data_IF_884009596007
#
_entry.id   IF_884009596007
#
_cell.length_a   1.000
_cell.length_b   1.000
_cell.length_c   1.000
_cell.angle_alpha   90.00
_cell.angle_beta   90.00
_cell.angle_gamma   90.00
#
_symmetry.space_group_name_H-M   'P 1'
#
loop_
_entity.id
_entity.type
_entity.pdbx_description
1 polymer ?
#
# COMPACT_ATOMS: atom_id res chain seq x y z
N UNK A 1 3.33 -19.79 6.43
CA UNK A 1 2.12 -19.74 6.94
C UNK A 1 1.69 -17.96 6.85
N UNK A 2 0.89 -17.96 5.95
CA UNK A 2 0.21 -16.68 5.54
C UNK A 2 -0.72 -16.36 6.85
N UNK A 3 -0.86 -15.41 7.23
CA UNK A 3 -1.77 -15.33 8.82
C UNK A 3 -3.18 -15.35 8.25
N UNK A 4 -4.30 -16.06 9.11
CA UNK A 4 -5.41 -15.99 8.55
C UNK A 4 -6.55 -14.89 8.99
N UNK A 5 -6.71 -14.78 8.13
CA UNK A 5 -8.23 -13.44 8.01
C UNK A 5 -8.50 -13.48 9.41
N UNK A 6 -8.30 -13.24 10.69
CA UNK A 6 -9.37 -13.05 11.44
C UNK A 6 -10.53 -12.57 11.39
N UNK A 7 -10.98 -12.86 10.62
CA UNK A 7 -12.82 -12.68 10.30
C UNK A 7 -13.06 -12.01 11.88
N UNK A 8 -12.92 -10.98 12.07
CA UNK A 8 -13.75 -10.35 13.57
C UNK A 8 -15.44 -11.26 13.17
N UNK A 9 -15.58 -12.01 13.87
CA UNK A 9 -16.73 -12.76 14.18
C UNK A 9 -17.97 -12.27 14.58
N UNK A 10 -17.38 -10.63 15.49
CA UNK A 10 -18.64 -10.25 16.51
C UNK A 10 -19.33 -9.74 15.37
N UNK A 11 -19.00 -9.25 14.36
CA UNK A 11 -20.39 -8.05 13.47
C UNK A 11 -21.28 -9.46 12.50
N UNK A 12 -22.41 -9.40 13.14
CA UNK A 12 -23.52 -10.06 12.81
C UNK A 12 -23.97 -9.45 11.31
N UNK A 13 -24.09 -8.18 11.20
CA UNK A 13 -24.61 -7.46 9.94
C UNK A 13 -23.67 -7.29 9.30
N UNK A 14 -23.38 -6.62 7.85
CA UNK A 14 -22.68 -6.22 6.79
C UNK A 14 -22.83 -4.79 7.50
N UNK A 15 -21.76 -4.04 6.96
CA UNK A 15 -21.99 -2.97 6.81
C UNK A 15 -23.14 -1.68 6.03
N UNK A 16 -24.14 -0.91 6.52
CA UNK A 16 -24.82 0.06 6.24
C UNK A 16 -23.94 1.17 5.31
N UNK A 17 -23.48 0.98 3.56
CA UNK A 17 -22.86 1.44 3.13
C UNK A 17 -23.33 3.20 2.77
N UNK A 18 -23.95 3.30 2.77
CA UNK A 18 -25.03 4.79 3.04
C UNK A 18 -24.69 5.10 4.40
N UNK A 19 -25.03 4.79 5.38
CA UNK A 19 -24.43 5.42 6.17
C UNK A 19 -22.83 5.57 6.69
N UNK A 20 -21.95 5.11 6.00
CA UNK A 20 -20.34 5.21 6.00
C UNK A 20 -20.39 6.60 5.88
N UNK A 21 -19.33 7.62 6.93
CA UNK A 21 -19.18 8.81 6.57
C UNK A 21 -17.99 8.34 5.07
N UNK A 22 -17.96 9.76 4.21
CA UNK A 22 -17.43 9.66 2.87
C UNK A 22 -16.13 8.96 3.01
N UNK A 23 -15.20 8.97 3.31
CA UNK A 23 -13.71 8.16 3.52
C UNK A 23 -14.05 6.45 3.69
N UNK A 24 -14.92 6.45 4.63
CA UNK A 24 -15.04 5.15 4.99
C UNK A 24 -15.71 4.14 3.53
N UNK A 25 -17.10 5.13 2.92
CA UNK A 25 -17.99 4.57 1.92
C UNK A 25 -16.39 4.76 0.74
N UNK A 26 -15.69 5.46 0.42
CA UNK A 26 -14.46 5.25 -0.60
C UNK A 26 -13.54 3.57 -0.50
N UNK A 27 -13.56 3.40 1.18
CA UNK A 27 -12.82 2.78 1.07
C UNK A 27 -13.51 1.38 1.11
N UNK A 28 -14.65 1.37 1.50
CA UNK A 28 -15.68 0.09 1.32
C UNK A 28 -15.49 -0.24 -0.26
N UNK A 29 -15.75 0.75 -1.31
CA UNK A 29 -15.82 0.38 -2.66
C UNK A 29 -14.16 -0.12 -3.04
N UNK A 30 -13.14 0.47 -2.42
CA UNK A 30 -12.15 -0.04 -2.76
C UNK A 30 -11.79 -1.24 -2.46
N UNK A 31 -11.87 -1.85 -1.50
CA UNK A 31 -11.08 -2.62 -0.22
C UNK A 31 -12.19 -3.99 0.14
N UNK A 32 -13.62 -3.50 -0.06
CA UNK A 32 -14.48 -4.16 0.77
C UNK A 32 -14.58 -3.75 1.53
N UNK A 33 -16.12 -4.80 2.40
CA UNK A 33 -16.34 -5.08 4.11
C UNK A 33 -14.84 -5.08 4.64
N UNK A 34 -14.89 -6.67 4.64
CA UNK A 34 -13.46 -6.85 5.70
C UNK A 34 -12.17 -5.95 5.42
N UNK A 35 -11.69 -5.42 4.27
CA UNK A 35 -10.31 -4.56 4.52
C UNK A 35 -10.78 -2.68 5.17
N UNK A 36 -11.94 -2.79 4.82
CA UNK A 36 -12.88 -1.19 5.88
C UNK A 36 -12.64 -1.29 6.98
N UNK A 37 -12.75 -2.37 7.42
CA UNK A 37 -13.57 -2.58 9.13
C UNK A 37 -11.78 -2.66 9.49
N UNK A 38 -10.71 -3.77 8.92
CA UNK A 38 -9.59 -3.72 8.98
C UNK A 38 -8.59 -2.02 9.56
N UNK A 39 -8.85 -1.21 8.44
CA UNK A 39 -8.66 0.20 8.35
C UNK A 39 -9.03 0.71 9.53
N UNK A 40 -10.38 0.79 9.68
CA UNK A 40 -10.70 1.20 10.87
C UNK A 40 -10.36 0.70 11.76
N UNK A 41 -10.55 -0.38 12.67
CA UNK A 41 -9.96 -1.03 13.43
C UNK A 41 -8.41 -0.70 13.91
N UNK A 42 -8.02 -0.71 13.07
CA UNK A 42 -6.65 -0.78 12.90
C UNK A 42 -5.77 1.19 13.35
N UNK A 43 -6.55 2.20 12.56
CA UNK A 43 -6.40 3.31 12.90
C UNK A 43 -6.94 4.09 13.73
N UNK A 44 -8.52 4.10 14.33
CA UNK A 44 -9.42 4.94 14.55
C UNK A 44 -8.95 5.86 15.63
N UNK A 45 -9.12 7.08 16.05
CA UNK A 45 -8.77 8.23 17.05
C UNK A 45 -7.68 8.57 16.76
N UNK A 46 -6.78 8.48 15.43
CA UNK A 46 -5.50 8.78 14.64
C UNK A 46 -5.79 9.66 13.45
N UNK A 47 -5.10 10.87 13.45
CA UNK A 47 -4.95 11.35 12.21
C UNK A 47 -3.94 10.34 11.59
N UNK A 48 -3.64 9.90 10.30
CA UNK A 48 -3.10 10.14 9.11
C UNK A 48 -2.80 10.60 8.17
N UNK A 49 -1.67 11.17 7.99
CA UNK A 49 -1.01 11.27 6.72
C UNK A 49 -0.61 10.31 6.13
N UNK A 50 -1.39 9.71 4.86
CA UNK A 50 -0.94 8.86 3.47
C UNK A 50 0.06 9.62 2.75
N UNK A 51 1.51 9.02 2.84
CA UNK A 51 2.54 9.30 2.43
C UNK A 51 2.45 9.07 0.83
N UNK A 52 2.66 10.37 0.04
CA UNK A 52 2.51 10.31 -1.62
C UNK A 52 3.25 9.05 -2.38
N UNK A 53 4.85 8.32 -2.23
CA UNK A 53 5.56 7.66 -2.20
C UNK A 53 5.35 6.17 -1.29
N UNK A 54 4.91 5.19 -1.98
CA UNK A 54 4.58 4.15 -1.27
C UNK A 54 6.21 3.08 -0.38
N UNK A 55 7.18 3.46 -1.28
CA UNK A 55 7.95 3.33 -0.71
C UNK A 55 8.88 3.77 -0.44
N UNK A 56 9.97 3.34 0.94
CA UNK A 56 11.32 4.46 1.56
C UNK A 56 12.12 4.50 0.97
N UNK A 57 12.74 5.25 -0.03
CA UNK A 57 14.32 5.78 -0.79
C UNK A 57 15.08 4.38 -0.52
N UNK A 58 15.41 4.73 0.51
CA UNK A 58 16.68 3.46 1.05
C UNK A 58 16.33 2.23 0.91
N UNK A 59 15.25 1.56 0.79
CA UNK A 59 14.60 0.12 0.45
C UNK A 59 14.77 0.37 -1.26
N UNK A 60 13.87 1.26 -1.87
CA UNK A 60 14.41 1.62 -3.38
C UNK A 60 15.69 1.24 -3.48
N UNK A 61 16.52 1.90 -3.37
CA UNK A 61 17.97 1.68 -3.67
C UNK A 61 18.76 0.62 -3.34
N UNK A 62 18.35 0.15 -2.00
CA UNK A 62 18.96 -1.44 -2.12
C UNK A 62 18.40 -2.52 -3.32
N UNK A 63 16.82 -2.60 -3.40
CA UNK A 63 16.46 -3.27 -4.45
C UNK A 63 16.86 -3.00 -5.54
N UNK A 64 17.61 -1.99 -5.92
CA UNK A 64 18.02 -1.11 -7.54
C UNK A 64 19.30 -1.87 -7.74
N UNK A 65 20.28 -2.08 -6.36
CA UNK A 65 21.57 -2.70 -6.19
C UNK A 65 21.52 -3.96 -6.70
N UNK A 66 20.32 -4.69 -5.70
CA UNK A 66 20.67 -6.00 -5.68
C UNK A 66 19.80 -6.74 -6.96
N UNK A 67 19.13 -5.38 -8.13
CA UNK A 67 18.63 -6.29 -9.30
C UNK A 67 18.93 -6.82 -10.20
N UNK A 68 19.25 -7.88 -10.85
CA UNK A 68 19.37 -8.81 -11.88
C UNK A 68 19.77 -7.78 -12.91
N UNK A 69 20.80 -7.62 -13.27
CA UNK A 69 21.37 -6.78 -14.59
C UNK A 69 20.26 -6.64 -16.19
N UNK A 70 19.41 -7.91 -16.08
CA UNK A 70 18.74 -7.77 -17.31
C UNK A 70 17.54 -7.55 -16.58
N UNK A 71 17.09 -6.67 -15.44
CA UNK A 71 15.92 -5.99 -15.36
C UNK A 71 16.22 -4.16 -16.17
N UNK A 72 15.42 -3.58 -16.84
CA UNK A 72 15.46 -2.51 -17.17
C UNK A 72 15.74 -1.60 -16.66
N UNK A 73 16.06 -0.57 -16.65
CA UNK A 73 16.24 0.78 -15.58
C UNK A 73 14.03 1.27 -15.82
N UNK A 74 13.65 1.12 -17.02
CA UNK A 74 11.81 1.72 -17.14
C UNK A 74 11.63 0.53 -16.72
N UNK A 75 12.10 -0.61 -15.81
CA UNK A 75 10.91 -1.49 -15.37
C UNK A 75 10.97 -1.36 -13.81
N UNK A 76 12.35 -0.78 -13.64
CA UNK A 76 12.44 -0.69 -11.93
C UNK A 76 11.89 0.61 -11.47
N UNK A 77 11.54 1.73 -12.96
CA UNK A 77 11.07 3.02 -12.67
C UNK A 77 9.67 2.74 -12.01
N UNK A 78 9.09 2.01 -13.31
CA UNK A 78 7.91 1.65 -13.32
C UNK A 78 7.29 0.66 -11.86
N UNK A 79 8.12 -0.13 -11.30
CA UNK A 79 7.82 -0.59 -10.10
C UNK A 79 7.87 -0.27 -9.18
N UNK A 80 8.81 0.95 -9.01
CA UNK A 80 9.04 1.67 -7.35
C UNK A 80 8.66 2.90 -7.39
N UNK A 81 7.91 3.25 -8.63
CA UNK A 81 7.45 4.98 -8.74
C UNK A 81 8.50 5.77 -9.02
N UNK A 82 9.54 5.81 -9.38
CA UNK A 82 10.50 6.61 -9.78
C UNK A 82 10.88 7.03 -10.99
N UNK A 83 11.75 8.08 -11.08
CA UNK A 83 12.24 8.35 -12.62
C UNK A 83 13.45 7.38 -12.99
N UNK A 84 13.45 6.83 -14.15
CA UNK A 84 14.82 6.22 -14.95
C UNK A 84 16.31 6.80 -14.57
N UNK A 85 16.17 8.50 -14.51
CA UNK A 85 17.18 9.49 -13.89
C UNK A 85 17.80 8.83 -12.98
N UNK A 86 16.74 8.39 -11.55
CA UNK A 86 17.16 8.29 -10.70
C UNK A 86 17.88 6.57 -10.62
N UNK A 87 17.36 6.06 -11.79
CA UNK A 87 17.34 4.19 -11.43
C UNK A 87 19.14 4.10 -12.02
N UNK A 88 19.08 5.29 -13.31
CA UNK A 88 20.50 5.25 -13.86
C UNK A 88 21.63 5.73 -12.79
N UNK A 89 21.39 6.96 -11.90
CA UNK A 89 22.59 7.57 -10.48
C UNK A 89 22.49 6.37 -9.69
N UNK A 90 21.80 5.44 -9.17
CA UNK A 90 22.00 4.94 -8.32
C UNK A 90 22.73 3.24 -8.60
N UNK A 91 22.25 2.88 -9.92
CA UNK A 91 23.36 2.09 -11.07
C UNK A 91 24.46 2.16 -11.31
N UNK A 92 25.15 3.48 -11.26
CA UNK A 92 25.96 4.15 -11.29
C UNK A 92 27.10 4.30 -10.75
N UNK A 93 26.49 3.95 -9.31
CA UNK A 93 27.76 3.64 -7.79
C UNK A 93 27.87 2.56 -7.47
#
# INVERSE_FOLDING_TARGET
MLNNGRNDSSRIYPLEEDLLVPIYKELYSLVGEAGTVAIFNAFKGRQIQFPMRFYKKEAIVQQIKNSDRQVTNKELAKRYDVTERFIRSVRSQ
#
